data_IF_273328334961
#
_entry.id   IF_273328334961
#
_cell.length_a   1.000
_cell.length_b   1.000
_cell.length_c   1.000
_cell.angle_alpha   90.00
_cell.angle_beta   90.00
_cell.angle_gamma   90.00
#
_symmetry.space_group_name_H-M   'P 1'
#
loop_
_entity.id
_entity.type
_entity.pdbx_description
1 polymer ?
#
# COMPACT_ATOMS: atom_id res chain seq x y z
N UNK A 1 4.43 -14.34 10.22
CA UNK A 1 3.87 -13.01 10.78
C UNK A 1 3.25 -13.59 11.52
N UNK A 2 3.23 -13.17 12.80
CA UNK A 2 2.32 -13.32 14.08
C UNK A 2 1.27 -11.99 14.75
N UNK A 3 -0.21 -12.29 14.85
CA UNK A 3 -0.68 -11.25 15.00
C UNK A 3 -0.04 -10.00 16.29
N UNK A 4 1.07 -10.41 16.78
CA UNK A 4 1.74 -9.55 17.59
C UNK A 4 2.84 -8.66 16.81
N UNK A 5 3.12 -8.98 15.56
CA UNK A 5 4.34 -8.20 14.66
C UNK A 5 3.23 -7.22 14.01
N UNK A 6 1.80 -7.89 13.84
CA UNK A 6 0.84 -6.61 13.31
C UNK A 6 0.49 -5.29 14.49
N UNK A 7 0.76 -5.48 15.04
CA UNK A 7 0.09 -4.48 16.32
C UNK A 7 1.34 -3.83 16.72
N UNK A 8 2.37 -4.10 16.37
CA UNK A 8 3.39 -2.96 16.74
C UNK A 8 3.18 -2.15 15.55
N UNK A 9 3.29 -0.66 16.17
CA UNK A 9 3.40 0.45 15.36
C UNK A 9 4.76 0.46 14.39
N UNK A 10 4.39 0.45 13.67
CA UNK A 10 6.15 0.46 12.60
C UNK A 10 7.02 1.36 13.05
N UNK A 11 8.02 0.59 14.08
CA UNK A 11 9.30 1.69 14.39
C UNK A 11 10.24 1.94 13.04
N UNK A 12 9.44 1.59 11.56
CA UNK A 12 10.94 1.41 10.22
C UNK A 12 11.19 3.53 10.19
N UNK A 13 12.38 3.39 10.97
CA UNK A 13 13.03 5.19 10.73
C UNK A 13 13.58 5.27 9.43
N UNK A 14 13.43 5.49 8.29
CA UNK A 14 14.23 5.70 6.83
C UNK A 14 14.90 6.88 7.00
N UNK A 15 16.41 6.95 6.49
CA UNK A 15 16.73 7.45 6.27
C UNK A 15 17.21 8.84 5.64
N UNK A 16 16.34 8.88 4.43
CA UNK A 16 16.35 9.88 3.36
C UNK A 16 14.05 10.41 3.84
N UNK A 17 13.76 10.53 4.94
CA UNK A 17 12.75 10.92 5.29
C UNK A 17 11.30 10.01 5.42
N UNK A 18 10.93 9.61 6.23
CA UNK A 18 9.65 8.50 6.26
C UNK A 18 8.76 8.77 4.77
N UNK A 19 8.09 7.70 4.81
CA UNK A 19 6.03 7.92 4.90
C UNK A 19 5.47 9.15 5.02
N UNK A 20 5.79 9.78 5.61
CA UNK A 20 5.19 11.10 6.66
C UNK A 20 6.48 12.47 5.66
N UNK A 21 5.57 13.51 5.25
CA UNK A 21 6.22 14.82 5.32
C UNK A 21 6.14 15.65 6.80
N UNK A 22 6.83 16.45 6.74
CA UNK A 22 6.80 17.20 8.03
C UNK A 22 5.31 17.86 8.66
N UNK A 23 4.33 18.18 7.88
CA UNK A 23 3.29 18.24 7.63
C UNK A 23 2.36 17.31 7.98
N UNK A 24 2.76 16.15 7.89
CA UNK A 24 1.61 14.47 8.35
C UNK A 24 1.29 14.46 6.89
N UNK A 25 1.14 15.08 5.42
CA UNK A 25 1.04 14.67 4.73
C UNK A 25 1.75 13.54 4.41
N UNK A 26 0.99 12.30 3.27
CA UNK A 26 1.82 11.25 2.89
C UNK A 26 3.09 11.63 1.47
N UNK A 27 4.37 11.26 2.02
CA UNK A 27 5.47 11.38 1.05
C UNK A 27 5.25 10.53 -0.05
N UNK A 28 5.06 10.71 -1.54
CA UNK A 28 4.46 9.79 -2.61
C UNK A 28 5.56 9.40 -3.08
N UNK A 29 6.92 10.38 -3.09
CA UNK A 29 8.00 10.44 -3.53
C UNK A 29 9.06 9.26 -2.88
N UNK A 30 8.69 8.66 -1.37
CA UNK A 30 9.53 7.86 -0.69
C UNK A 30 9.79 6.45 -1.66
N UNK A 31 11.20 6.54 -1.79
CA UNK A 31 11.35 5.19 -2.67
C UNK A 31 10.84 3.81 -1.78
N UNK A 32 10.33 3.71 -0.76
CA UNK A 32 9.80 2.80 -0.14
C UNK A 32 8.16 2.45 -0.50
N UNK A 33 7.53 3.96 -1.29
CA UNK A 33 6.31 3.48 -1.94
C UNK A 33 6.71 2.36 -3.44
N UNK A 34 7.70 2.18 -3.82
CA UNK A 34 8.19 1.84 -4.94
C UNK A 34 7.43 3.14 -6.23
N UNK A 35 7.64 2.28 -7.33
CA UNK A 35 6.36 2.88 -8.44
C UNK A 35 5.13 2.89 -8.44
N UNK A 36 4.52 2.48 -7.25
CA UNK A 36 2.74 1.98 -6.96
C UNK A 36 2.21 3.62 -7.35
N UNK A 37 2.70 4.68 -6.18
CA UNK A 37 1.76 5.62 -6.45
C UNK A 37 2.07 6.55 -8.00
N UNK A 38 2.63 6.38 -9.10
CA UNK A 38 3.03 7.09 -10.12
C UNK A 38 2.54 5.69 -11.05
N UNK A 39 2.34 4.97 -11.10
CA UNK A 39 1.94 4.11 -11.97
C UNK A 39 0.25 3.90 -12.46
N UNK A 40 -0.18 3.64 -13.58
CA UNK A 40 -1.50 3.65 -13.69
C UNK A 40 -2.73 3.30 -12.76
N UNK A 41 -1.99 2.34 -12.03
CA UNK A 41 -3.01 1.50 -10.83
C UNK A 41 -2.56 2.93 -9.69
N UNK A 42 -1.85 4.03 -9.56
CA UNK A 42 -1.60 4.81 -8.43
C UNK A 42 -2.60 5.45 -7.85
N UNK A 43 -3.23 5.85 -8.57
CA UNK A 43 -5.15 6.73 -7.84
C UNK A 43 -5.81 5.70 -6.54
N UNK A 44 -6.30 4.36 -7.26
CA UNK A 44 -6.56 3.81 -5.99
C UNK A 44 -5.71 3.28 -4.69
N UNK A 45 -4.57 3.01 -5.33
CA UNK A 45 -3.23 2.97 -4.08
C UNK A 45 -3.39 4.04 -3.28
N UNK A 46 -2.92 4.92 -3.90
CA UNK A 46 -2.85 6.75 -3.30
C UNK A 46 -4.00 6.21 -1.98
N UNK A 47 -5.39 6.39 -2.39
CA UNK A 47 -6.16 5.77 -1.72
C UNK A 47 -6.20 5.02 -0.57
N UNK A 48 -6.55 3.60 -0.87
CA UNK A 48 -6.24 2.57 0.11
C UNK A 48 -4.86 3.11 0.83
N UNK A 49 -3.94 3.03 0.30
CA UNK A 49 -2.91 3.58 1.63
C UNK A 49 -3.34 4.70 2.74
N UNK A 50 -3.78 5.66 2.13
CA UNK A 50 -4.71 6.84 3.08
C UNK A 50 -5.54 6.57 4.11
N UNK A 51 -6.18 5.52 3.09
CA UNK A 51 -7.08 4.91 4.39
C UNK A 51 -6.67 3.98 5.56
N UNK A 52 -5.65 2.73 5.17
CA UNK A 52 -5.24 2.35 5.84
C UNK A 52 -4.06 2.93 7.08
N UNK A 53 -3.65 3.63 6.60
CA UNK A 53 -2.67 4.34 7.61
C UNK A 53 -4.15 5.39 8.82
N UNK A 54 -5.06 6.00 8.14
CA UNK A 54 -6.08 6.54 8.93
C UNK A 54 -6.97 5.64 9.60
N UNK A 55 -7.17 4.24 9.26
CA UNK A 55 -8.51 3.18 9.86
C UNK A 55 -7.95 2.87 11.45
N UNK A 56 -9.24 2.86 12.14
CA UNK A 56 -9.31 2.52 13.67
C UNK A 56 -9.57 1.04 13.70
N UNK A 57 -10.16 -0.07 12.44
CA UNK A 57 -10.78 -0.98 12.92
C UNK A 57 -9.48 -1.69 13.69
N UNK A 58 -10.29 -2.91 14.51
CA UNK A 58 -9.40 -4.05 14.27
C UNK A 58 -9.70 -4.99 14.07
N UNK A 59 -8.91 -5.41 13.20
CA UNK A 59 -8.07 -5.65 12.38
C UNK A 59 -8.31 -4.32 11.01
N UNK A 60 -6.80 -3.90 11.64
CA UNK A 60 -6.74 -2.20 10.94
C UNK A 60 -6.63 -2.06 9.21
N UNK A 61 -7.57 -1.51 8.65
CA UNK A 61 -8.04 -2.11 7.20
C UNK A 61 -9.09 -2.60 6.61
N UNK A 62 -9.64 -3.14 7.48
CA UNK A 62 -11.22 -3.88 7.05
C UNK A 62 -11.85 -2.86 6.82
N UNK A 63 -12.08 -1.89 6.92
CA UNK A 63 -13.53 -0.64 6.42
C UNK A 63 -12.25 -0.10 5.18
N UNK A 64 -10.89 -0.44 4.66
CA UNK A 64 -10.69 -0.03 3.36
C UNK A 64 -10.57 -1.15 2.56
N UNK A 65 -10.62 -2.52 2.11
CA UNK A 65 -11.32 -3.94 1.31
C UNK A 65 -11.70 -3.17 0.24
N UNK A 66 -12.84 -3.02 0.22
CA UNK A 66 -13.30 -2.11 -1.62
C UNK A 66 -11.96 -1.41 -2.03
N UNK A 67 -11.21 -0.75 -1.45
CA UNK A 67 -9.95 -0.01 -2.07
C UNK A 67 -8.85 -0.84 -2.70
N UNK A 68 -8.35 -1.99 -1.49
CA UNK A 68 -7.75 -2.66 -2.00
C UNK A 68 -8.33 -3.77 -2.70
N UNK A 69 -9.51 -4.18 -3.08
CA UNK A 69 -10.03 -4.80 -4.17
C UNK A 69 -9.94 -3.51 -5.67
N UNK A 70 -10.19 -2.15 -5.43
CA UNK A 70 -10.27 -1.73 -6.75
C UNK A 70 -8.44 -1.55 -7.03
N UNK A 71 -7.53 -1.66 -6.37
CA UNK A 71 -6.14 -1.73 -6.55
C UNK A 71 -5.82 -3.25 -7.67
N UNK A 72 -6.45 -4.25 -6.47
CA UNK A 72 -6.68 -5.69 -7.58
C UNK A 72 -7.03 -5.72 -8.90
N UNK A 73 -8.40 -4.80 -9.26
CA UNK A 73 -9.15 -5.01 -10.66
C UNK A 73 -8.10 -4.33 -11.27
N UNK A 74 -7.49 -3.35 -11.07
CA UNK A 74 -6.48 -2.57 -11.66
C UNK A 74 -5.77 -3.22 -12.09
N UNK A 75 -4.52 -3.85 -11.35
CA UNK A 75 -3.68 -4.97 -11.37
C UNK A 75 -3.96 -6.14 -12.60
N UNK A 76 -5.49 -6.68 -12.73
CA UNK A 76 -5.77 -7.75 -13.63
C UNK A 76 -6.16 -7.17 -14.59
N UNK A 77 -6.27 -6.18 -15.00
CA UNK A 77 -6.84 -5.09 -16.11
C UNK A 77 -5.01 -4.94 -16.82
N UNK A 78 -4.16 -4.84 -16.11
CA UNK A 78 -3.27 -4.23 -16.12
C UNK A 78 -1.87 -5.24 -16.09
N UNK A 79 -2.11 -6.49 -16.47
CA UNK A 79 -0.59 -7.59 -15.84
C UNK A 79 0.69 -7.15 -16.29
N UNK A 80 0.57 -6.33 -17.11
CA UNK A 80 2.28 -5.75 -17.75
C UNK A 80 2.91 -4.95 -16.79
N UNK A 81 2.12 -5.14 -15.64
CA UNK A 81 2.60 -3.88 -14.39
C UNK A 81 3.62 -4.84 -13.71
N UNK A 82 2.53 -6.00 -13.66
CA UNK A 82 3.40 -7.29 -12.45
C UNK A 82 4.97 -7.67 -13.45
N UNK A 83 5.77 -7.78 -12.56
CA UNK A 83 7.04 -8.39 -13.13
C UNK A 83 6.70 -9.84 -12.89
N UNK A 84 7.51 -10.24 -14.07
CA UNK A 84 7.62 -12.19 -14.92
C UNK A 84 7.57 -13.17 -13.92
N UNK A 85 7.76 -12.76 -12.37
CA UNK A 85 8.11 -13.00 -10.89
C UNK A 85 6.45 -13.27 -10.43
N UNK A 86 5.79 -12.32 -10.33
CA UNK A 86 4.89 -12.46 -9.83
C UNK A 86 3.59 -12.73 -10.84
N UNK A 87 3.88 -12.92 -12.65
CA UNK A 87 2.68 -13.35 -12.91
C UNK A 87 2.12 -15.30 -12.74
N UNK A 88 3.22 -15.86 -12.05
CA UNK A 88 2.84 -16.92 -11.77
C UNK A 88 2.21 -16.67 -10.18
N UNK A 89 2.31 -15.91 -9.52
CA UNK A 89 1.10 -16.20 -8.74
C UNK A 89 -0.10 -16.06 -8.43
N UNK A 90 -0.59 -17.10 -8.63
CA UNK A 90 -2.09 -17.78 -8.89
C UNK A 90 -2.93 -17.18 -7.53
N UNK A 91 -3.41 -15.94 -7.88
CA UNK A 91 -4.02 -15.61 -6.41
C UNK A 91 -5.81 -15.73 -6.28
N UNK A 92 -5.99 -16.93 -5.92
CA UNK A 92 -6.89 -18.42 -6.26
C UNK A 92 -7.63 -17.53 -4.64
#
# INVERSE_FOLDING_TARGET
MTEEELRIPSKLKFKNGGIYNPDGSINWDCPCLGNLPTSICGEPFKLALNCLINSKTDPVGLDCIDLFEKINSCFKEHPELLSDETKDIKLE
#
